data_IF_508830729708
#
_entry.id   IF_508830729708
#
_cell.length_a   1.000
_cell.length_b   1.000
_cell.length_c   1.000
_cell.angle_alpha   90.00
_cell.angle_beta   90.00
_cell.angle_gamma   90.00
#
_symmetry.space_group_name_H-M   'P 1'
#
loop_
_entity.id
_entity.type
_entity.pdbx_description
1 polymer ?
#
# COMPACT_ATOMS: atom_id res chain seq x y z
N UNK A 1 39.22 -27.00 31.44
CA UNK A 1 37.56 -26.24 31.61
C UNK A 1 37.09 -25.09 30.45
N UNK A 2 37.89 -24.65 29.52
CA UNK A 2 37.51 -23.89 28.80
C UNK A 2 36.34 -24.64 27.62
N UNK A 3 36.49 -25.82 27.40
CA UNK A 3 35.78 -26.15 26.45
C UNK A 3 34.22 -25.94 26.57
N UNK A 4 33.56 -26.45 28.00
CA UNK A 4 32.51 -25.87 28.45
C UNK A 4 31.94 -24.81 28.55
N UNK A 5 32.49 -23.24 28.69
CA UNK A 5 32.37 -22.19 29.03
C UNK A 5 32.08 -21.30 27.66
N UNK A 6 33.17 -22.26 26.34
CA UNK A 6 32.53 -21.41 24.83
C UNK A 6 31.01 -21.97 24.94
N UNK A 7 30.44 -23.53 24.77
CA UNK A 7 29.54 -24.21 24.71
C UNK A 7 28.21 -23.58 25.03
N UNK A 8 28.27 -23.25 26.30
CA UNK A 8 27.58 -21.93 26.63
C UNK A 8 27.25 -20.68 26.67
N UNK A 9 27.98 -19.79 26.18
CA UNK A 9 28.45 -18.93 25.45
C UNK A 9 27.48 -18.64 24.09
N UNK A 10 27.70 -19.89 23.70
CA UNK A 10 27.26 -19.72 22.20
C UNK A 10 25.75 -20.35 21.66
N UNK A 11 25.36 -21.06 23.08
CA UNK A 11 23.80 -21.50 23.42
C UNK A 11 23.57 -20.42 23.69
N UNK A 12 24.00 -19.42 24.81
CA UNK A 12 23.17 -18.22 24.65
C UNK A 12 22.52 -17.34 23.45
N UNK A 13 23.64 -17.37 22.81
CA UNK A 13 24.22 -15.91 21.80
C UNK A 13 22.98 -16.61 20.83
N UNK A 14 23.32 -17.93 20.65
CA UNK A 14 21.79 -18.60 19.15
C UNK A 14 20.45 -18.23 20.23
N UNK A 15 20.49 -18.71 21.34
CA UNK A 15 18.92 -17.89 22.09
C UNK A 15 18.32 -16.93 21.91
N UNK A 16 19.41 -15.83 22.11
CA UNK A 16 19.13 -14.37 21.88
C UNK A 16 18.78 -14.12 20.78
N UNK A 17 18.92 -14.44 20.00
CA UNK A 17 19.20 -14.24 18.61
C UNK A 17 17.86 -14.91 18.03
N UNK A 18 17.55 -16.41 18.44
CA UNK A 18 15.90 -16.77 17.81
C UNK A 18 14.88 -16.30 18.84
N UNK A 19 14.77 -15.48 19.78
CA UNK A 19 13.78 -14.56 20.63
C UNK A 19 13.88 -13.64 20.20
N UNK A 20 15.14 -12.89 19.50
CA UNK A 20 14.82 -11.15 18.58
C UNK A 20 14.21 -11.78 17.51
N UNK A 21 14.57 -12.48 16.89
CA UNK A 21 13.60 -13.14 15.31
C UNK A 21 12.18 -12.80 15.91
N UNK A 22 12.16 -13.89 16.73
CA UNK A 22 10.38 -13.97 16.85
C UNK A 22 9.92 -13.01 17.61
N UNK A 23 10.40 -11.79 18.74
CA UNK A 23 10.19 -11.02 18.93
C UNK A 23 9.80 -9.99 17.98
N UNK A 24 10.51 -9.92 16.45
CA UNK A 24 10.31 -9.27 14.96
C UNK A 24 9.30 -9.38 14.47
N UNK A 25 9.04 -10.83 14.23
CA UNK A 25 7.91 -11.51 13.93
C UNK A 25 6.54 -11.07 14.24
N UNK A 26 6.47 -10.95 15.75
CA UNK A 26 5.73 -11.12 16.84
C UNK A 26 5.10 -9.61 16.30
N UNK A 27 5.97 -8.53 16.33
CA UNK A 27 5.71 -7.38 16.62
C UNK A 27 5.73 -6.64 14.95
N UNK A 28 6.04 -7.28 14.22
CA UNK A 28 5.79 -6.70 12.52
C UNK A 28 4.51 -6.77 12.11
N UNK A 29 3.78 -5.57 11.50
CA UNK A 29 3.12 -5.34 11.10
C UNK A 29 2.05 -6.14 10.18
N UNK A 30 1.17 -7.25 10.50
CA UNK A 30 0.25 -7.54 9.65
C UNK A 30 0.09 -7.47 8.20
N UNK A 31 0.67 -7.32 6.99
CA UNK A 31 0.45 -5.87 6.03
C UNK A 31 -0.68 -6.87 5.25
N UNK A 32 -1.98 -5.94 4.79
CA UNK A 32 -2.76 -6.38 4.27
C UNK A 32 -2.70 -6.89 2.72
N UNK A 33 -2.76 -7.53 2.35
CA UNK A 33 -2.46 -7.93 0.73
C UNK A 33 -3.08 -7.13 -0.34
N UNK A 34 -2.74 -5.73 -0.32
CA UNK A 34 -3.06 -5.03 -1.39
C UNK A 34 -2.51 -4.45 -2.64
N UNK A 35 -1.54 -5.41 -3.26
CA UNK A 35 -0.96 -5.50 -4.30
C UNK A 35 -2.33 -5.98 -5.29
N UNK A 36 -2.00 -4.88 -6.21
CA UNK A 36 -2.39 -4.83 -7.29
C UNK A 36 -4.10 -3.86 -7.33
N UNK A 37 -4.19 -3.44 -5.93
CA UNK A 37 -5.46 -2.28 -5.26
C UNK A 37 -5.17 -1.07 -6.09
N UNK A 38 -5.57 -0.32 -6.46
CA UNK A 38 -5.57 1.21 -6.76
C UNK A 38 -6.49 1.80 -5.72
N UNK A 39 -6.00 3.47 -5.19
CA UNK A 39 -6.25 4.24 -4.16
C UNK A 39 -6.24 5.80 -4.92
N UNK A 40 -7.23 6.28 -4.43
CA UNK A 40 -7.08 7.81 -4.85
C UNK A 40 -6.87 8.74 -3.29
N UNK A 41 -6.24 9.67 -3.51
CA UNK A 41 -6.60 10.68 -2.08
C UNK A 41 -7.85 11.13 -2.26
N UNK A 42 -8.05 11.55 -1.26
CA UNK A 42 -9.68 12.08 -0.63
C UNK A 42 -9.50 13.84 -1.52
N UNK A 43 -8.70 14.71 -1.61
CA UNK A 43 -8.62 15.79 -2.57
C UNK A 43 -9.02 15.79 -4.14
N UNK A 44 -8.98 14.58 -4.69
CA UNK A 44 -9.21 14.36 -6.28
C UNK A 44 -10.47 14.30 -6.51
N UNK A 45 -11.51 14.69 -5.82
CA UNK A 45 -13.14 15.10 -5.94
C UNK A 45 -12.77 16.44 -7.51
N UNK A 46 -11.98 16.97 -6.96
CA UNK A 46 -11.91 18.89 -7.21
C UNK A 46 -11.28 18.22 -8.89
N UNK A 47 -10.59 17.37 -8.50
CA UNK A 47 -9.62 17.18 -9.93
C UNK A 47 -10.64 16.65 -11.11
N UNK A 48 -11.68 15.20 -10.48
CA UNK A 48 -12.59 14.51 -11.55
C UNK A 48 -13.54 16.01 -12.71
N UNK A 49 -14.05 17.00 -12.24
CA UNK A 49 -14.08 17.58 -12.71
C UNK A 49 -14.24 18.22 -13.38
N UNK A 50 -12.33 18.13 -14.04
CA UNK A 50 -11.79 18.48 -14.82
C UNK A 50 -10.86 17.65 -16.09
N UNK A 51 -11.46 16.52 -15.61
CA UNK A 51 -11.56 15.49 -16.59
C UNK A 51 -9.87 14.75 -16.36
N UNK A 52 -9.65 14.74 -15.21
CA UNK A 52 -8.31 14.25 -14.65
C UNK A 52 -8.45 13.77 -13.32
N UNK A 53 -8.07 12.28 -13.20
CA UNK A 53 -7.87 11.89 -11.91
C UNK A 53 -6.77 11.12 -11.49
N UNK A 54 -5.91 11.67 -10.38
CA UNK A 54 -4.88 10.76 -10.02
C UNK A 54 -5.46 10.43 -8.60
N UNK A 55 -4.40 8.99 -9.23
CA UNK A 55 -5.01 7.28 -8.39
C UNK A 55 -3.27 6.95 -8.31
N UNK A 56 -3.68 6.02 -7.46
CA UNK A 56 -1.83 5.37 -6.71
C UNK A 56 -2.50 3.48 -7.11
N UNK A 57 -1.70 2.72 -7.95
CA UNK A 57 -1.62 1.56 -7.54
C UNK A 57 -0.47 0.74 -6.35
N UNK A 58 -0.71 -0.09 -5.91
CA UNK A 58 0.12 -0.85 -4.88
C UNK A 58 0.78 -1.82 -5.57
N UNK A 59 1.69 -2.24 -5.72
CA UNK A 59 2.85 -2.71 -6.02
C UNK A 59 3.65 -4.41 -5.82
N UNK A 60 3.79 -3.91 -4.89
CA UNK A 60 4.08 -4.82 -3.66
C UNK A 60 4.35 -4.23 -2.08
N UNK A 61 5.10 -5.04 -1.42
CA UNK A 61 5.41 -4.81 -0.01
C UNK A 61 6.73 -4.26 0.55
N UNK A 62 7.18 -4.15 1.10
CA UNK A 62 7.92 -4.77 2.70
C UNK A 62 7.21 -4.47 3.80
N UNK A 63 7.99 -5.13 4.95
CA UNK A 63 7.91 -5.38 6.28
C UNK A 63 6.73 -3.97 7.26
N UNK A 64 7.49 -3.16 6.42
CA UNK A 64 7.08 -1.44 7.00
C UNK A 64 6.13 -0.60 6.06
N UNK A 65 6.41 -0.94 4.59
CA UNK A 65 5.87 -0.03 3.63
C UNK A 65 5.50 -0.53 2.32
N UNK A 66 4.46 0.02 1.88
CA UNK A 66 3.82 -0.59 0.47
C UNK A 66 4.68 -0.02 -0.79
N UNK A 67 5.39 -0.23 -1.58
CA UNK A 67 5.33 0.25 -3.15
C UNK A 67 4.63 0.53 -4.30
N UNK A 68 4.45 1.89 -4.45
CA UNK A 68 2.98 2.29 -4.95
C UNK A 68 3.86 2.88 -6.19
N UNK A 69 2.93 3.08 -7.56
CA UNK A 69 3.01 3.84 -8.77
C UNK A 69 1.76 4.71 -8.76
N UNK A 70 2.31 5.94 -9.04
CA UNK A 70 1.14 6.97 -8.91
C UNK A 70 1.19 7.01 -11.20
N UNK A 71 -0.46 7.70 -11.08
CA UNK A 71 -0.87 7.64 -12.36
C UNK A 71 -1.76 8.69 -12.26
N UNK A 72 -2.21 9.32 -13.24
CA UNK A 72 -3.07 9.89 -13.97
C UNK A 72 -4.07 9.70 -15.02
N UNK A 73 -5.46 9.59 -14.33
CA UNK A 73 -5.91 9.23 -15.58
C UNK A 73 -6.90 10.39 -16.38
N UNK A 74 -6.95 10.57 -17.70
CA UNK A 74 -7.75 11.49 -18.03
C UNK A 74 -8.68 10.79 -19.23
N UNK A 75 -9.81 11.96 -18.73
CA UNK A 75 -11.18 11.36 -19.02
C UNK A 75 -11.60 12.29 -20.15
N UNK A 76 -12.61 11.86 -20.92
CA UNK A 76 -13.71 12.92 -21.45
C UNK A 76 -14.57 13.50 -20.76
N UNK A 77 -15.87 14.02 -21.75
CA UNK A 77 -16.71 14.71 -20.81
C UNK A 77 -18.05 13.81 -20.48
N UNK A 78 -17.98 12.23 -20.58
CA UNK A 78 -18.47 11.47 -20.12
C UNK A 78 -17.83 10.54 -19.11
N UNK A 79 -17.19 11.43 -18.73
CA UNK A 79 -15.75 10.37 -17.60
C UNK A 79 -15.10 9.50 -18.12
N UNK A 80 -14.74 8.50 -18.79
CA UNK A 80 -14.64 7.59 -19.41
C UNK A 80 -13.22 7.77 -19.52
N UNK A 81 -12.36 7.14 -19.18
CA UNK A 81 -11.02 6.87 -19.27
C UNK A 81 -10.51 7.13 -20.46
N UNK A 82 -9.89 7.97 -20.92
CA UNK A 82 -9.47 7.76 -22.53
C UNK A 82 -7.80 7.83 -22.56
N UNK A 83 -7.12 8.32 -21.30
CA UNK A 83 -5.40 7.55 -21.33
C UNK A 83 -5.31 7.33 -19.91
N UNK A 84 -4.23 7.04 -19.33
CA UNK A 84 -3.46 6.28 -18.53
C UNK A 84 -2.34 6.87 -18.70
N UNK A 85 -1.75 7.66 -17.40
CA UNK A 85 -0.21 8.23 -17.74
C UNK A 85 0.63 8.03 -16.08
N UNK A 86 1.72 7.31 -16.26
CA UNK A 86 2.49 6.93 -15.22
C UNK A 86 3.06 8.04 -14.81
N UNK A 87 2.58 8.69 -13.49
CA UNK A 87 3.87 9.74 -13.36
C UNK A 87 5.25 9.92 -12.40
N UNK A 88 4.96 8.90 -11.53
CA UNK A 88 6.02 8.66 -10.78
C UNK A 88 5.91 7.35 -9.81
N UNK A 89 6.66 6.34 -9.67
CA UNK A 89 7.28 5.61 -8.19
C UNK A 89 7.42 6.31 -7.07
N UNK A 90 6.57 5.38 -5.78
CA UNK A 90 7.02 5.85 -4.21
C UNK A 90 7.28 4.98 -3.27
N UNK A 91 6.84 5.21 -2.24
CA UNK A 91 6.48 4.51 -1.04
C UNK A 91 5.38 5.02 0.04
N UNK A 92 4.40 4.59 0.55
CA UNK A 92 3.37 4.59 1.12
C UNK A 92 3.85 3.62 2.61
N UNK A 93 3.60 4.67 4.08
CA UNK A 93 3.60 3.64 5.03
C UNK A 93 2.16 3.28 5.17
N UNK A 94 2.97 2.14 6.36
CA UNK A 94 1.37 0.82 6.06
C UNK A 94 -0.07 1.44 5.98
N UNK A 95 -0.08 1.83 7.68
CA UNK A 95 -1.31 2.57 7.99
C UNK A 95 -1.75 3.87 7.27
N UNK A 96 -1.64 4.37 5.92
CA UNK A 96 -2.18 5.29 4.86
C UNK A 96 -3.35 5.43 5.31
N UNK A 97 -4.15 4.24 5.10
CA UNK A 97 -5.42 4.22 4.61
C UNK A 97 -6.25 4.27 6.34
N UNK A 98 -5.80 4.29 7.10
CA UNK A 98 -6.17 4.61 8.58
C UNK A 98 -6.36 6.18 8.65
N UNK A 99 -5.03 6.71 8.53
CA UNK A 99 -5.51 8.32 7.94
C UNK A 99 -6.49 9.06 7.36
N UNK A 100 -7.77 8.04 7.00
CA UNK A 100 -8.22 8.79 5.93
C UNK A 100 -8.02 9.29 5.09
N UNK A 101 -7.12 9.28 4.48
CA UNK A 101 -6.72 10.34 3.54
C UNK A 101 -6.77 9.78 2.37
N UNK A 102 -6.81 7.94 1.88
CA UNK A 102 -6.90 7.53 0.83
C UNK A 102 -8.10 6.73 0.41
N UNK A 103 -9.08 6.76 -0.41
CA UNK A 103 -10.42 5.73 -0.56
C UNK A 103 -9.94 4.49 -1.69
N UNK A 104 -10.44 3.32 -1.57
CA UNK A 104 -10.18 2.63 -2.74
C UNK A 104 -10.83 2.28 -3.41
N UNK A 105 -10.33 2.11 -4.76
CA UNK A 105 -11.18 2.09 -6.26
C UNK A 105 -11.77 0.15 -5.54
N UNK A 106 -12.44 0.33 -6.26
CA UNK A 106 -13.64 -1.11 -6.29
C UNK A 106 -12.91 -1.54 -7.73
N UNK A 107 -12.47 -0.98 -8.72
CA UNK A 107 -11.78 -1.43 -10.10
C UNK A 107 -10.98 -0.29 -10.20
N UNK A 108 -9.47 -0.62 -10.54
CA UNK A 108 -8.48 0.40 -11.00
C UNK A 108 -9.56 0.55 -12.46
N UNK A 109 -8.93 1.92 -12.86
CA UNK A 109 -9.07 2.68 -13.38
C UNK A 109 -8.32 2.49 -14.99
N UNK A 110 -9.05 2.27 -15.79
CA UNK A 110 -8.71 1.51 -17.33
C UNK A 110 -9.11 2.38 -18.15
N UNK A 111 -8.44 2.19 -19.24
CA UNK A 111 -9.23 3.32 -20.75
C UNK A 111 -10.52 1.85 -21.05
N UNK A 112 -10.74 3.15 -21.76
CA UNK A 112 -12.42 2.86 -22.27
C UNK A 112 -13.66 2.38 -20.86
N UNK A 113 -13.16 2.79 -19.94
CA UNK A 113 -13.85 2.28 -18.53
C UNK A 113 -14.54 3.49 -18.06
N UNK A 114 -15.47 3.78 -17.53
CA UNK A 114 -16.37 4.79 -16.48
C UNK A 114 -15.13 4.77 -15.21
N UNK A 115 -14.98 6.26 -14.75
CA UNK A 115 -14.28 6.18 -13.55
C UNK A 115 -14.58 6.11 -12.18
N UNK A 116 -16.17 5.82 -12.32
CA UNK A 116 -17.49 6.42 -11.40
C UNK A 116 -17.69 4.88 -11.03
N UNK A 117 -17.56 4.34 -11.14
CA UNK A 117 -17.85 2.72 -10.27
C UNK A 117 -17.17 2.63 -9.09
N UNK A 118 -18.23 3.09 -8.50
CA UNK A 118 -17.55 3.26 -6.91
C UNK A 118 -18.32 1.77 -6.36
N UNK A 119 -17.90 1.64 -5.30
CA UNK A 119 -18.17 0.98 -3.91
C UNK A 119 -18.03 2.08 -3.03
N UNK A 120 -18.37 2.75 -2.18
CA UNK A 120 -17.73 3.85 -0.93
C UNK A 120 -17.73 2.46 0.12
N UNK A 121 -16.38 1.84 0.29
CA UNK A 121 -16.42 1.22 1.88
C UNK A 121 -16.01 2.34 2.43
N UNK A 122 -17.59 2.47 3.31
CA UNK A 122 -17.54 3.31 4.81
C UNK A 122 -16.95 2.42 5.75
N UNK A 123 -15.59 2.51 6.14
CA UNK A 123 -15.72 1.71 7.58
C UNK A 123 -16.58 2.19 8.53
N UNK A 124 -17.32 1.47 9.19
CA UNK A 124 -17.82 1.84 10.38
C UNK A 124 -17.14 2.07 11.65
N UNK A 125 -16.24 2.88 12.10
CA UNK A 125 -15.79 2.69 13.72
C UNK A 125 -16.47 2.14 14.44
#
# INVERSE_FOLDING_TARGET
>A
MIRKTVKHVLLVTLLLVLVGAAFIYITAPQLEQLEGKCFYHNSVFNEISRGEASFLRVESHDIWRYNVQYFTAFTNETLVVGSIQKANSGTLKYNFHEAGEYTRFEVCPSVGRPLWKRKQVVFAY
#
